data_IF_624113335594
#
_entry.id   IF_624113335594
#
_cell.length_a   1.000
_cell.length_b   1.000
_cell.length_c   1.000
_cell.angle_alpha   90.00
_cell.angle_beta   90.00
_cell.angle_gamma   90.00
#
_symmetry.space_group_name_H-M   'P 1'
#
loop_
_entity.id
_entity.type
_entity.pdbx_description
1 polymer ?
#
# COMPACT_ATOMS: atom_id res chain seq x y z
N UNK A 1 43.81 -81.28 -25.06
CA UNK A 1 42.22 -82.24 -25.90
C UNK A 1 41.76 -81.16 -26.23
N UNK A 2 41.53 -80.66 -27.22
CA UNK A 2 40.93 -79.46 -27.78
C UNK A 2 39.50 -79.85 -28.26
N UNK A 3 38.53 -79.21 -29.45
CA UNK A 3 37.05 -78.46 -28.33
C UNK A 3 35.77 -78.84 -29.33
N UNK A 4 34.88 -78.20 -29.08
CA UNK A 4 33.52 -77.62 -29.46
C UNK A 4 32.84 -76.94 -29.18
N UNK A 5 32.06 -75.90 -29.50
CA UNK A 5 32.12 -74.91 -30.93
C UNK A 5 31.07 -73.76 -30.52
N UNK A 6 31.11 -72.50 -30.92
CA UNK A 6 30.23 -71.58 -31.23
C UNK A 6 28.98 -70.82 -30.31
N UNK A 7 29.36 -69.25 -30.52
CA UNK A 7 28.00 -68.48 -30.50
C UNK A 7 28.38 -67.66 -29.06
N UNK A 8 28.73 -66.82 -29.47
CA UNK A 8 28.81 -64.93 -30.27
C UNK A 8 29.24 -64.22 -29.45
N UNK A 9 30.12 -63.29 -30.57
CA UNK A 9 31.24 -62.67 -30.36
C UNK A 9 30.80 -61.04 -30.64
N UNK A 10 30.90 -60.04 -30.05
CA UNK A 10 31.63 -58.95 -30.50
C UNK A 10 31.07 -57.82 -29.95
N UNK A 11 31.69 -56.85 -29.27
CA UNK A 11 32.71 -55.36 -29.20
C UNK A 11 32.17 -54.95 -30.31
N UNK A 12 31.50 -53.57 -29.82
CA UNK A 12 31.61 -52.60 -30.76
C UNK A 12 31.52 -51.05 -30.20
N UNK A 13 32.93 -50.59 -29.98
CA UNK A 13 32.97 -48.83 -29.54
C UNK A 13 32.19 -48.15 -30.73
N UNK A 14 30.74 -47.06 -30.29
CA UNK A 14 30.20 -46.43 -31.44
C UNK A 14 30.83 -44.97 -31.50
N UNK A 15 31.57 -44.68 -32.83
CA UNK A 15 31.99 -44.25 -33.29
C UNK A 15 31.17 -42.91 -32.98
N UNK A 16 32.53 -41.67 -32.78
CA UNK A 16 31.86 -40.35 -33.14
C UNK A 16 32.31 -40.23 -34.66
N UNK A 17 31.14 -39.60 -35.26
CA UNK A 17 30.69 -38.94 -37.01
C UNK A 17 30.91 -37.84 -36.92
N UNK A 18 31.98 -37.04 -37.38
CA UNK A 18 32.54 -35.88 -38.20
C UNK A 18 31.50 -35.76 -38.90
N UNK A 19 30.93 -34.37 -39.04
CA UNK A 19 30.40 -33.88 -40.00
C UNK A 19 31.11 -32.26 -40.25
N UNK A 20 32.12 -31.99 -41.27
CA UNK A 20 32.53 -31.36 -41.99
C UNK A 20 31.65 -30.02 -42.58
N UNK A 21 31.74 -29.10 -41.98
CA UNK A 21 30.84 -27.84 -42.56
C UNK A 21 32.29 -26.58 -43.02
N UNK A 22 32.27 -26.91 -44.30
CA UNK A 22 33.07 -26.05 -45.46
C UNK A 22 31.92 -24.73 -45.18
N UNK A 23 33.35 -23.77 -45.54
CA UNK A 23 32.54 -22.08 -45.07
C UNK A 23 31.85 -21.50 -46.18
N UNK A 24 31.15 -20.72 -46.42
CA UNK A 24 30.79 -19.75 -47.42
C UNK A 24 30.08 -18.63 -46.92
N UNK A 25 31.00 -17.63 -46.78
CA UNK A 25 30.43 -16.00 -46.16
C UNK A 25 29.87 -15.40 -47.44
N UNK A 26 28.91 -15.38 -46.93
CA UNK A 26 27.73 -14.11 -48.03
C UNK A 26 27.41 -13.20 -47.00
N UNK A 27 27.54 -12.60 -46.80
CA UNK A 27 27.28 -11.22 -46.21
C UNK A 27 26.19 -10.37 -47.05
N UNK A 28 24.70 -10.30 -45.82
CA UNK A 28 23.33 -9.93 -46.41
C UNK A 28 23.85 -8.46 -45.84
N UNK A 29 23.19 -7.28 -46.05
CA UNK A 29 22.98 -6.19 -45.36
C UNK A 29 21.34 -6.43 -45.00
N UNK A 30 21.22 -5.54 -43.65
CA UNK A 30 19.78 -5.24 -42.74
C UNK A 30 19.39 -3.72 -43.49
N UNK A 31 18.02 -3.98 -43.83
CA UNK A 31 17.32 -2.68 -43.87
C UNK A 31 17.32 -1.60 -43.50
N UNK A 32 17.79 -0.35 -44.50
CA UNK A 32 18.06 1.15 -43.82
C UNK A 32 16.44 1.45 -42.85
N UNK A 33 16.88 2.26 -41.79
CA UNK A 33 16.29 3.21 -41.13
C UNK A 33 16.13 4.52 -41.54
N UNK A 34 14.83 4.85 -42.03
CA UNK A 34 14.59 6.22 -42.41
C UNK A 34 15.20 7.49 -40.83
N UNK A 35 16.23 8.21 -41.09
CA UNK A 35 16.30 8.96 -40.95
C UNK A 35 15.68 10.43 -39.41
N UNK A 36 15.12 10.20 -38.25
CA UNK A 36 14.87 11.28 -37.54
C UNK A 36 15.78 12.65 -37.64
N UNK A 37 15.11 13.45 -38.14
CA UNK A 37 15.51 14.82 -37.92
C UNK A 37 15.15 15.63 -36.62
N UNK A 38 16.28 15.64 -35.90
CA UNK A 38 15.99 16.25 -34.40
C UNK A 38 16.09 17.91 -34.83
N UNK A 39 15.26 18.52 -34.16
CA UNK A 39 15.48 20.09 -34.24
C UNK A 39 16.53 20.37 -33.34
N UNK A 40 17.26 21.59 -34.34
CA UNK A 40 18.79 21.76 -33.82
C UNK A 40 18.45 22.54 -32.30
N UNK A 41 19.77 22.26 -31.12
CA UNK A 41 19.56 22.50 -29.96
C UNK A 41 19.35 24.32 -29.79
N UNK A 42 18.73 24.48 -29.23
CA UNK A 42 18.13 26.26 -28.86
C UNK A 42 19.07 26.62 -28.11
N UNK A 43 19.82 27.77 -28.85
CA UNK A 43 20.95 28.36 -27.76
C UNK A 43 20.58 29.30 -26.70
N UNK A 44 21.04 28.90 -25.87
CA UNK A 44 20.15 29.25 -24.49
C UNK A 44 20.96 30.46 -24.33
N UNK A 45 20.55 31.65 -23.87
CA UNK A 45 21.15 32.56 -24.00
C UNK A 45 22.05 33.33 -22.43
N UNK A 46 23.78 33.70 -22.70
CA UNK A 46 24.09 33.33 -21.51
C UNK A 46 23.34 34.83 -20.45
N UNK A 47 23.67 34.00 -19.00
CA UNK A 47 22.93 34.56 -18.23
C UNK A 47 23.61 36.37 -17.99
N UNK A 48 24.46 36.83 -17.76
CA UNK A 48 24.97 38.28 -18.39
C UNK A 48 23.64 39.02 -19.03
N UNK A 49 22.96 38.57 -20.52
CA UNK A 49 22.25 39.36 -21.34
C UNK A 49 20.76 39.15 -20.74
N UNK A 50 20.71 37.90 -20.15
CA UNK A 50 19.40 37.84 -19.13
C UNK A 50 19.11 39.04 -17.98
N UNK A 51 19.94 38.92 -17.06
CA UNK A 51 19.91 40.00 -16.07
C UNK A 51 20.21 41.43 -16.84
N UNK A 52 20.47 41.50 -17.58
CA UNK A 52 20.56 42.96 -18.16
C UNK A 52 18.97 43.56 -18.82
N UNK A 53 18.69 42.37 -19.08
CA UNK A 53 16.94 42.70 -19.19
C UNK A 53 16.03 42.48 -18.73
N UNK A 54 16.16 42.03 -17.36
CA UNK A 54 15.31 41.46 -16.71
C UNK A 54 15.00 42.94 -16.20
N UNK A 55 13.89 43.75 -15.64
CA UNK A 55 13.46 44.69 -14.70
C UNK A 55 13.60 44.40 -13.84
N UNK A 56 14.25 45.29 -12.59
CA UNK A 56 14.29 45.15 -11.62
C UNK A 56 12.94 45.60 -10.97
N UNK A 57 12.07 44.33 -10.57
CA UNK A 57 11.00 44.73 -9.51
C UNK A 57 11.18 44.93 -8.19
N UNK A 58 11.20 46.71 -7.81
CA UNK A 58 11.11 47.24 -6.59
C UNK A 58 9.92 46.37 -6.08
N UNK A 59 10.06 45.92 -5.45
CA UNK A 59 8.98 45.29 -4.15
C UNK A 59 8.13 46.70 -3.46
N UNK A 60 7.92 46.92 -3.74
CA UNK A 60 7.29 47.96 -2.81
C UNK A 60 6.57 47.08 -1.29
N UNK A 61 7.29 47.44 -0.38
CA UNK A 61 6.94 46.88 1.00
C UNK A 61 5.48 47.32 1.58
N UNK A 62 4.17 46.53 0.88
CA UNK A 62 3.42 47.08 1.28
C UNK A 62 3.33 46.63 2.73
N UNK A 63 2.82 47.28 3.85
CA UNK A 63 2.80 46.95 5.33
C UNK A 63 1.98 45.58 5.43
N UNK A 64 2.65 44.66 6.13
CA UNK A 64 1.83 43.82 6.40
C UNK A 64 1.53 43.17 8.12
N UNK A 65 2.25 44.81 8.79
CA UNK A 65 2.48 44.99 9.99
C UNK A 65 0.75 44.86 10.77
N UNK A 66 -0.51 44.56 9.90
CA UNK A 66 -1.57 44.16 11.13
C UNK A 66 -2.42 43.06 10.63
N UNK A 67 -1.61 41.71 9.87
CA UNK A 67 -2.46 40.59 9.63
C UNK A 67 -1.85 39.54 10.96
N UNK A 68 -3.42 39.34 11.59
CA UNK A 68 -3.74 38.97 12.75
C UNK A 68 -4.13 37.68 12.90
N UNK A 69 -3.96 36.97 14.08
CA UNK A 69 -4.23 35.61 13.72
C UNK A 69 -5.66 35.33 13.95
N UNK A 70 -6.14 34.42 13.20
CA UNK A 70 -7.98 34.73 13.53
C UNK A 70 -8.05 33.70 14.48
N UNK A 71 -7.27 32.62 15.02
CA UNK A 71 -7.74 32.18 16.00
C UNK A 71 -8.18 33.14 17.47
N UNK A 72 -6.72 33.84 17.73
CA UNK A 72 -7.03 34.35 18.73
C UNK A 72 -6.95 35.64 18.83
N UNK A 73 -7.27 36.23 17.69
CA UNK A 73 -7.56 37.96 17.45
C UNK A 73 -5.89 38.41 17.49
N UNK A 74 -5.20 38.13 18.24
CA UNK A 74 -3.72 38.98 18.40
C UNK A 74 -2.94 39.02 16.88
N UNK A 75 -2.22 39.81 17.42
CA UNK A 75 -1.14 39.58 16.50
C UNK A 75 0.50 39.73 16.73
N UNK A 76 0.60 39.26 17.95
CA UNK A 76 1.77 39.38 18.65
C UNK A 76 2.33 37.67 18.34
N UNK A 77 3.91 37.43 18.02
CA UNK A 77 4.31 36.23 17.22
C UNK A 77 4.31 36.39 15.66
N UNK A 78 4.49 37.33 15.54
CA UNK A 78 4.42 37.54 13.28
C UNK A 78 5.36 36.56 12.98
N UNK A 79 6.41 36.15 13.76
CA UNK A 79 7.90 35.50 13.62
C UNK A 79 7.00 33.60 13.70
N UNK A 80 5.85 33.43 14.18
CA UNK A 80 5.18 32.01 13.99
C UNK A 80 3.75 32.18 13.37
N UNK A 81 3.86 33.27 12.89
CA UNK A 81 2.22 33.27 12.04
C UNK A 81 1.92 32.74 10.56
N UNK A 82 1.86 31.76 10.07
CA UNK A 82 1.40 31.04 8.89
C UNK A 82 0.32 31.87 8.16
N UNK A 83 0.74 31.91 6.69
CA UNK A 83 -0.47 32.27 5.78
C UNK A 83 -1.03 31.48 5.34
N UNK A 84 -2.11 31.70 5.10
CA UNK A 84 -3.36 30.25 4.26
C UNK A 84 -2.76 30.95 2.56
N UNK A 85 -2.90 30.27 1.62
CA UNK A 85 -2.61 29.98 0.52
C UNK A 85 -3.70 30.48 -0.15
N UNK A 86 -4.97 29.88 0.24
CA UNK A 86 -5.83 29.79 -0.46
C UNK A 86 -6.87 31.26 -0.26
N UNK A 87 -6.83 32.17 1.28
CA UNK A 87 -7.26 32.90 1.70
C UNK A 87 -6.68 33.97 2.66
N UNK A 88 -5.61 33.88 2.56
CA UNK A 88 -4.55 34.73 2.89
C UNK A 88 -4.80 35.75 4.31
N UNK A 89 -5.49 34.70 5.18
CA UNK A 89 -5.58 34.74 6.56
C UNK A 89 -4.75 34.22 6.94
N UNK A 90 -4.18 35.24 8.34
CA UNK A 90 -2.99 34.50 9.35
C UNK A 90 -3.41 33.26 10.24
N UNK A 91 -2.51 32.48 10.60
CA UNK A 91 -2.53 31.93 12.12
C UNK A 91 -1.65 31.33 12.62
N UNK A 92 -1.50 31.75 13.60
CA UNK A 92 -0.15 31.10 14.15
C UNK A 92 -0.08 29.43 14.79
N UNK A 93 0.88 29.32 14.55
CA UNK A 93 1.41 28.31 14.36
C UNK A 93 0.97 27.31 15.53
N UNK A 94 0.97 27.72 16.65
CA UNK A 94 0.16 27.31 18.10
C UNK A 94 -0.85 27.19 17.71
N UNK A 95 -1.74 28.12 17.49
CA UNK A 95 -3.20 28.48 17.50
C UNK A 95 -4.19 27.51 16.08
N UNK A 96 -3.77 27.15 14.95
CA UNK A 96 -4.20 26.19 14.14
C UNK A 96 -3.88 24.76 15.05
N UNK A 97 -5.30 24.14 14.78
CA UNK A 97 -5.10 22.11 15.17
C UNK A 97 -4.71 21.26 14.21
N UNK A 98 -3.75 20.71 13.63
CA UNK A 98 -3.18 20.52 14.34
C UNK A 98 -1.58 21.91 14.99
N UNK A 99 -1.15 21.63 16.00
CA UNK A 99 -0.13 22.82 16.23
C UNK A 99 1.06 22.46 15.60
N UNK A 100 1.54 23.29 14.36
CA UNK A 100 2.77 23.29 13.05
C UNK A 100 3.74 23.69 14.40
N UNK A 101 4.53 22.66 14.44
CA UNK A 101 5.57 23.01 14.93
C UNK A 101 6.73 23.54 14.20
N UNK A 102 6.93 23.66 12.87
CA UNK A 102 7.51 24.46 11.54
C UNK A 102 7.14 24.51 10.72
N UNK A 103 7.63 25.72 10.24
CA UNK A 103 7.04 26.22 8.81
C UNK A 103 6.65 25.07 7.95
N UNK A 104 5.26 24.45 7.37
CA UNK A 104 4.90 23.55 6.21
C UNK A 104 6.10 23.94 4.40
N UNK A 105 6.55 22.78 4.29
CA UNK A 105 7.29 22.72 3.27
C UNK A 105 6.41 22.91 1.76
N UNK A 106 6.11 23.62 0.76
CA UNK A 106 4.91 23.98 0.40
C UNK A 106 3.64 24.40 0.65
N UNK A 107 2.71 24.00 0.03
CA UNK A 107 1.69 25.49 0.34
C UNK A 107 0.74 24.56 1.27
N UNK A 108 0.07 25.67 2.32
CA UNK A 108 -0.97 25.50 3.71
C UNK A 108 -1.39 26.08 3.25
N UNK A 109 -3.05 24.85 3.99
CA UNK A 109 -4.03 25.71 4.04
C UNK A 109 -4.73 25.80 5.29
N UNK A 110 -5.80 26.69 6.05
CA UNK A 110 -5.53 26.72 6.52
C UNK A 110 -7.35 25.46 6.96
N UNK A 111 -7.91 25.62 8.37
CA UNK A 111 -9.16 24.50 8.71
C UNK A 111 -10.10 24.96 7.73
N UNK A 112 -10.28 26.26 7.82
CA UNK A 112 -11.79 26.19 6.57
C UNK A 112 -11.11 26.19 5.22
N UNK A 113 -10.02 26.28 4.84
CA UNK A 113 -9.66 26.17 3.23
C UNK A 113 -9.08 24.69 3.23
N UNK A 114 -9.19 23.50 4.12
CA UNK A 114 -8.84 21.86 3.91
C UNK A 114 -10.11 21.55 3.33
N UNK A 115 -10.99 21.86 4.10
CA UNK A 115 -12.65 21.23 3.84
C UNK A 115 -12.90 21.31 2.70
N UNK A 116 -12.47 22.06 1.66
CA UNK A 116 -12.74 22.37 0.30
C UNK A 116 -11.95 21.28 -1.03
N UNK A 117 -11.38 20.05 -0.69
CA UNK A 117 -11.45 19.47 -1.73
C UNK A 117 -12.51 18.29 -1.75
N UNK A 118 -13.41 18.81 -2.13
CA UNK A 118 -14.66 17.52 -2.84
C UNK A 118 -14.26 16.61 -3.48
N UNK A 119 -13.71 15.69 -2.62
CA UNK A 119 -13.85 14.72 -3.32
C UNK A 119 -15.12 13.79 -3.70
N UNK A 120 -15.01 13.57 -5.15
CA UNK A 120 -15.83 13.43 -5.74
C UNK A 120 -16.08 11.49 -5.16
N UNK A 121 -17.35 11.57 -4.82
CA UNK A 121 -18.00 10.27 -4.38
C UNK A 121 -18.18 8.98 -5.29
N UNK A 122 -17.63 7.80 -5.24
CA UNK A 122 -18.05 7.23 -6.26
C UNK A 122 -19.06 6.67 -6.87
N UNK A 123 -19.26 6.03 -7.81
CA UNK A 123 -21.02 4.86 -7.92
C UNK A 123 -20.54 4.23 -7.35
N UNK A 124 -21.30 3.66 -7.20
CA UNK A 124 -21.64 1.44 -7.11
C UNK A 124 -20.84 0.99 -8.12
N UNK A 125 -21.22 1.32 -9.22
CA UNK A 125 -20.27 0.31 -10.06
C UNK A 125 -19.27 0.58 -10.35
N UNK A 126 -18.68 1.93 -9.54
CA UNK A 126 -17.06 2.14 -9.81
C UNK A 126 -16.65 1.55 -8.32
N UNK A 127 -17.03 1.38 -7.97
CA UNK A 127 -17.02 0.47 -6.10
C UNK A 127 -16.81 -0.50 -6.14
N UNK A 128 -17.72 -1.25 -6.77
CA UNK A 128 -17.77 -2.81 -7.33
C UNK A 128 -16.38 -3.22 -8.78
N UNK A 129 -16.14 -2.06 -9.16
CA UNK A 129 -14.80 -2.70 -10.21
C UNK A 129 -13.76 -1.96 -9.29
N UNK A 130 -13.68 -1.21 -8.59
CA UNK A 130 -12.46 -0.68 -7.88
C UNK A 130 -11.72 -1.86 -7.11
N UNK A 131 -12.72 -2.39 -6.23
CA UNK A 131 -12.27 -3.69 -5.30
C UNK A 131 -12.32 -5.52 -5.97
N UNK A 132 -12.83 -5.21 -7.56
CA UNK A 132 -13.20 -6.66 -8.23
C UNK A 132 -14.11 -7.18 -7.58
N UNK A 133 -15.02 -6.65 -7.32
CA UNK A 133 -16.35 -7.74 -6.23
C UNK A 133 -17.11 -8.47 -7.07
N UNK A 134 -16.61 -10.26 -6.13
CA UNK A 134 -17.63 -11.05 -7.35
C UNK A 134 -18.69 -11.21 -7.31
N UNK A 135 -19.51 -11.18 -8.20
CA UNK A 135 -21.38 -11.79 -8.14
C UNK A 135 -21.01 -12.93 -7.85
N UNK A 136 -21.52 -12.98 -7.05
CA UNK A 136 -21.97 -14.41 -6.53
C UNK A 136 -23.01 -14.85 -7.71
N UNK A 137 -23.26 -15.70 -7.94
CA UNK A 137 -24.59 -16.07 -8.76
C UNK A 137 -25.72 -16.75 -8.00
N UNK A 138 -26.41 -16.28 -7.53
CA UNK A 138 -27.78 -16.62 -6.67
C UNK A 138 -28.08 -18.25 -7.16
N UNK A 139 -27.54 -18.79 -7.78
CA UNK A 139 -28.18 -20.07 -8.43
C UNK A 139 -27.42 -21.12 -7.83
N UNK A 140 -26.48 -21.44 -6.89
CA UNK A 140 -25.98 -22.55 -6.15
C UNK A 140 -24.79 -21.73 -5.28
N UNK A 141 -25.55 -20.91 -3.84
CA UNK A 141 -25.24 -21.20 -2.64
C UNK A 141 -25.89 -22.22 -1.87
N UNK A 142 -24.83 -23.05 -1.62
CA UNK A 142 -25.43 -23.97 -0.43
C UNK A 142 -25.90 -22.86 0.33
N UNK A 143 -26.88 -22.60 0.93
CA UNK A 143 -27.48 -21.88 2.51
C UNK A 143 -26.71 -22.33 3.65
N UNK A 144 -25.78 -21.78 3.71
CA UNK A 144 -25.04 -21.24 5.31
C UNK A 144 -25.31 -20.42 5.88
N UNK A 145 -27.23 -19.90 5.39
CA UNK A 145 -27.59 -19.79 6.50
C UNK A 145 -27.38 -19.21 7.90
N UNK A 146 -27.39 -18.31 8.83
CA UNK A 146 -27.00 -18.06 9.73
C UNK A 146 -27.37 -18.84 11.06
N UNK A 147 -27.38 -20.20 10.84
CA UNK A 147 -28.52 -21.15 11.88
C UNK A 147 -27.51 -22.08 12.60
N UNK A 148 -26.15 -22.11 11.74
CA UNK A 148 -25.34 -23.64 12.93
C UNK A 148 -24.41 -23.03 13.78
N UNK A 149 -24.72 -21.77 14.43
CA UNK A 149 -24.22 -21.50 15.53
C UNK A 149 -25.24 -22.32 17.03
N UNK A 150 -26.11 -23.67 16.76
CA UNK A 150 -26.56 -24.01 17.84
C UNK A 150 -25.75 -25.03 18.57
N UNK A 151 -24.38 -24.30 19.17
CA UNK A 151 -23.17 -24.80 20.08
C UNK A 151 -24.29 -25.99 20.96
N UNK A 152 -24.22 -27.47 20.99
CA UNK A 152 -24.76 -28.29 21.62
C UNK A 152 -24.21 -27.63 22.98
N UNK A 153 -24.65 -27.06 24.23
CA UNK A 153 -24.51 -27.05 25.75
C UNK A 153 -23.96 -28.37 26.24
N UNK A 154 -23.05 -29.13 26.05
CA UNK A 154 -22.64 -30.20 26.90
C UNK A 154 -22.21 -29.64 27.84
N UNK A 155 -23.18 -29.73 29.19
CA UNK A 155 -22.74 -29.30 30.61
C UNK A 155 -21.24 -29.86 30.74
N UNK A 156 -20.30 -28.60 31.00
CA UNK A 156 -19.03 -29.28 31.42
C UNK A 156 -18.72 -29.09 32.78
N UNK A 157 -17.94 -29.82 33.59
CA UNK A 157 -17.50 -29.43 34.78
C UNK A 157 -17.04 -27.64 34.99
N UNK A 158 -17.41 -27.39 36.37
CA UNK A 158 -17.15 -25.78 36.01
C UNK A 158 -15.07 -25.95 36.50
N UNK A 159 -14.28 -26.37 35.89
CA UNK A 159 -12.78 -26.06 35.16
C UNK A 159 -13.00 -24.24 34.84
N UNK A 160 -12.32 -23.86 35.44
CA UNK A 160 -11.71 -22.37 34.87
C UNK A 160 -10.96 -22.41 34.10
N UNK A 161 -11.58 -22.45 32.77
CA UNK A 161 -10.66 -22.63 31.57
C UNK A 161 -10.76 -21.13 30.95
N UNK A 162 -8.92 -20.42 31.02
CA UNK A 162 -8.75 -19.28 30.98
C UNK A 162 -9.00 -19.50 29.12
N UNK A 163 -9.92 -18.32 28.99
CA UNK A 163 -10.24 -18.19 27.86
C UNK A 163 -9.58 -18.23 26.51
N UNK A 164 -9.08 -18.90 26.09
CA UNK A 164 -8.47 -18.97 24.76
C UNK A 164 -8.69 -17.84 23.48
N UNK A 165 -7.83 -17.06 23.55
CA UNK A 165 -7.67 -15.71 22.93
C UNK A 165 -7.27 -16.33 21.11
N UNK A 166 -8.85 -16.20 20.67
CA UNK A 166 -8.68 -17.10 19.47
C UNK A 166 -9.10 -15.80 18.54
N UNK A 167 -8.81 -15.79 17.14
CA UNK A 167 -9.40 -14.92 15.79
C UNK A 167 -10.97 -14.92 15.73
N UNK A 168 -11.74 -13.75 15.98
CA UNK A 168 -12.81 -14.30 15.55
C UNK A 168 -13.29 -13.07 14.21
N UNK A 169 -14.16 -13.31 13.38
CA UNK A 169 -14.23 -12.74 11.74
C UNK A 169 -14.80 -11.65 12.30
N UNK A 170 -14.48 -10.51 11.70
CA UNK A 170 -15.32 -9.26 11.11
C UNK A 170 -16.85 -9.41 10.94
N UNK A 171 -17.48 -8.61 12.07
CA UNK A 171 -19.15 -8.64 11.43
C UNK A 171 -19.42 -7.30 10.54
N UNK A 172 -19.43 -7.48 8.83
CA UNK A 172 -20.01 -6.52 7.65
C UNK A 172 -21.05 -5.55 8.50
N UNK A 173 -21.13 -4.58 8.27
CA UNK A 173 -22.75 -3.59 8.69
C UNK A 173 -23.47 -4.26 7.87
N UNK A 174 -24.67 -4.28 8.29
CA UNK A 174 -26.17 -5.02 7.54
C UNK A 174 -26.96 -4.15 6.17
N UNK A 175 -26.89 -3.47 6.41
CA UNK A 175 -26.90 -2.34 5.79
C UNK A 175 -25.96 -2.30 4.08
N UNK A 176 -26.30 -2.69 2.94
CA UNK A 176 -25.44 -2.60 2.18
C UNK A 176 -25.07 -1.19 1.70
N UNK A 177 -25.77 -0.07 1.64
CA UNK A 177 -25.47 1.37 1.34
C UNK A 177 -24.38 1.85 2.31
N UNK A 178 -24.65 1.43 3.11
CA UNK A 178 -23.19 1.68 4.67
C UNK A 178 -22.05 0.86 3.96
N UNK A 179 -22.18 -0.18 3.68
CA UNK A 179 -21.33 -1.13 3.32
C UNK A 179 -20.40 -0.39 2.11
N UNK A 180 -21.09 0.02 1.09
CA UNK A 180 -20.88 0.92 -0.25
C UNK A 180 -20.04 2.30 0.26
N UNK A 181 -20.49 2.64 1.35
CA UNK A 181 -19.87 4.01 1.79
C UNK A 181 -18.35 3.85 2.24
N UNK A 182 -18.52 2.75 3.45
CA UNK A 182 -17.01 2.30 3.85
C UNK A 182 -16.30 2.25 2.55
N UNK A 183 -16.42 0.99 2.12
CA UNK A 183 -15.25 1.06 0.51
C UNK A 183 -15.40 2.13 0.12
N UNK A 184 -16.24 3.10 -0.28
CA UNK A 184 -16.28 4.07 -1.29
C UNK A 184 -15.06 5.08 -0.63
N UNK A 185 -15.14 5.31 1.11
CA UNK A 185 -14.21 5.67 1.51
C UNK A 185 -12.80 5.53 1.55
N UNK A 186 -12.38 4.13 1.61
CA UNK A 186 -11.00 3.79 1.05
C UNK A 186 -10.85 3.59 -0.03
N UNK A 187 -11.55 3.57 -1.57
CA UNK A 187 -11.47 4.31 -2.75
C UNK A 187 -10.89 4.99 -3.35
N UNK A 188 -11.95 6.49 -2.28
CA UNK A 188 -11.92 7.46 -2.40
C UNK A 188 -9.65 7.95 -1.65
N UNK A 189 -9.56 7.38 -0.44
CA UNK A 189 -7.97 7.50 -0.01
C UNK A 189 -7.11 7.20 -1.12
N UNK A 190 -7.30 5.86 -1.26
CA UNK A 190 -6.19 5.13 -2.34
C UNK A 190 -6.67 5.94 -3.59
N UNK A 191 -7.35 6.26 -4.39
CA UNK A 191 -7.04 7.34 -5.14
C UNK A 191 -6.61 8.47 -5.02
N UNK A 192 -6.66 9.21 -4.09
CA UNK A 192 -6.09 10.50 -3.52
C UNK A 192 -4.33 10.08 -3.70
N UNK A 193 -4.05 8.84 -2.96
CA UNK A 193 -2.63 8.58 -3.15
C UNK A 193 -2.38 7.95 -4.38
N UNK A 194 -3.01 7.99 -5.45
CA UNK A 194 -2.59 7.33 -6.53
C UNK A 194 -2.82 5.91 -6.06
N UNK A 195 -2.72 4.98 -5.61
CA UNK A 195 -2.36 3.75 -5.47
C UNK A 195 -3.70 2.83 -5.82
N UNK A 196 -3.49 1.61 -6.39
CA UNK A 196 -4.44 0.64 -6.33
C UNK A 196 -4.40 -0.10 -5.16
N UNK A 197 -5.61 -0.82 -5.40
CA UNK A 197 -6.24 -1.62 -4.29
C UNK A 197 -5.45 -3.10 -4.51
N UNK A 198 -4.67 -3.48 -3.60
CA UNK A 198 -4.46 -5.00 -3.42
C UNK A 198 -4.49 -5.33 -1.63
N UNK A 199 -5.74 -6.38 -1.79
CA UNK A 199 -5.20 -7.23 -0.70
C UNK A 199 -4.71 -8.31 0.01
N UNK A 200 -3.62 -8.44 -1.23
CA UNK A 200 -2.59 -9.59 -0.82
C UNK A 200 -1.18 -8.88 -0.88
N UNK A 201 -0.18 -9.70 -0.48
CA UNK A 201 0.99 -9.25 -0.64
C UNK A 201 1.53 -9.24 -2.21
N UNK A 202 1.98 -8.43 -2.58
CA UNK A 202 2.08 -8.25 -4.12
C UNK A 202 4.07 -8.46 -3.99
N UNK A 203 4.60 -9.18 -5.44
CA UNK A 203 6.07 -9.51 -5.39
C UNK A 203 5.95 -8.96 -6.99
N UNK A 204 7.09 -8.20 -7.32
CA UNK A 204 7.29 -7.44 -8.59
C UNK A 204 8.52 -7.60 -8.66
N UNK A 205 8.61 -7.89 -10.63
CA UNK A 205 9.88 -8.19 -10.79
C UNK A 205 11.03 -7.37 -10.36
N UNK A 206 12.03 -7.22 -10.20
CA UNK A 206 13.14 -6.13 -9.49
C UNK A 206 12.63 -5.92 -7.77
N UNK A 207 12.11 -6.46 -7.29
CA UNK A 207 11.52 -6.89 -5.86
C UNK A 207 11.87 -7.97 -5.23
N UNK A 208 11.48 -8.57 -3.78
CA UNK A 208 11.60 -9.26 -3.39
C UNK A 208 10.94 -10.81 -3.87
N UNK A 209 11.59 -11.81 -4.17
CA UNK A 209 10.63 -12.52 -4.40
C UNK A 209 9.72 -13.15 -3.98
N UNK A 210 8.64 -14.20 -4.25
CA UNK A 210 7.75 -15.03 -3.72
C UNK A 210 8.60 -16.09 -2.32
N UNK A 211 9.95 -16.75 -3.20
CA UNK A 211 10.29 -17.67 -2.59
C UNK A 211 11.15 -17.08 -1.74
N UNK A 212 11.13 -15.76 -1.13
CA UNK A 212 12.52 -15.12 -0.40
C UNK A 212 11.48 -15.12 1.19
N UNK A 213 10.17 -14.62 0.99
CA UNK A 213 9.45 -14.86 2.13
C UNK A 213 8.76 -16.73 2.64
N UNK A 214 10.19 -16.77 3.51
CA UNK A 214 9.59 -18.01 4.45
C UNK A 214 10.30 -17.37 5.81
N UNK A 215 8.94 -17.72 6.67
CA UNK A 215 8.76 -17.70 8.11
C UNK A 215 10.45 -18.17 8.81
N UNK A 216 10.88 -19.48 8.20
CA UNK A 216 12.19 -20.08 8.99
C UNK A 216 13.08 -19.65 8.82
N UNK A 217 13.24 -18.40 8.06
CA UNK A 217 14.37 -17.13 8.34
C UNK A 217 14.22 -16.29 9.27
N UNK A 218 13.05 -16.06 9.88
CA UNK A 218 13.10 -15.09 11.14
C UNK A 218 13.74 -15.37 11.98
N UNK A 219 14.73 -14.49 12.05
CA UNK A 219 15.02 -14.10 13.81
C UNK A 219 14.73 -14.65 14.91
N UNK A 220 14.95 -15.68 15.74
CA UNK A 220 14.25 -16.05 17.02
C UNK A 220 13.07 -16.78 16.56
N UNK A 221 12.40 -17.06 15.19
CA UNK A 221 11.46 -18.20 15.39
C UNK A 221 9.87 -17.12 14.85
N UNK A 222 9.30 -17.51 14.45
CA UNK A 222 7.78 -17.08 13.89
C UNK A 222 6.53 -18.08 14.36
N UNK A 223 5.39 -17.36 15.07
CA UNK A 223 4.67 -18.31 15.67
C UNK A 223 3.94 -18.42 14.10
N UNK A 224 3.49 -19.73 14.44
CA UNK A 224 2.13 -20.53 13.59
C UNK A 224 0.73 -20.39 13.65
N UNK A 225 0.03 -19.65 12.49
CA UNK A 225 -1.21 -19.03 13.37
C UNK A 225 -1.84 -20.69 13.22
N UNK A 226 -2.97 -20.97 14.21
CA UNK A 226 -3.80 -22.33 14.34
C UNK A 226 -4.57 -22.36 13.28
N UNK A 227 -4.74 -23.71 12.80
CA UNK A 227 -6.29 -24.35 12.21
C UNK A 227 -7.50 -22.99 12.43
N UNK A 228 -7.94 -23.47 13.36
CA UNK A 228 -8.77 -22.49 13.48
C UNK A 228 -9.24 -20.73 13.42
N UNK A 229 -7.64 -20.76 13.60
CA UNK A 229 -7.37 -18.90 13.24
C UNK A 229 -7.29 -18.91 11.76
N UNK A 230 -6.60 -19.66 10.93
CA UNK A 230 -6.38 -20.02 9.62
C UNK A 230 -7.82 -20.30 9.04
N UNK A 231 -8.44 -20.62 9.36
CA UNK A 231 -10.78 -21.09 8.62
C UNK A 231 -10.67 -19.75 9.14
N UNK A 232 -10.39 -18.91 9.96
CA UNK A 232 -11.45 -17.39 10.58
C UNK A 232 -10.69 -16.43 9.67
N UNK A 233 -9.53 -16.51 9.31
CA UNK A 233 -8.63 -15.65 8.05
C UNK A 233 -9.03 -15.93 6.25
N UNK A 234 -9.17 -17.17 6.49
CA UNK A 234 -9.92 -17.58 5.27
C UNK A 234 -11.32 -17.26 4.90
N UNK A 235 -12.18 -17.40 5.97
CA UNK A 235 -13.77 -16.53 5.75
C UNK A 235 -13.60 -15.19 5.69
N UNK A 236 -12.64 -14.55 6.57
CA UNK A 236 -12.63 -12.61 6.06
C UNK A 236 -12.26 -12.63 4.91
N UNK A 237 -11.29 -13.24 4.29
CA UNK A 237 -10.63 -12.61 2.84
C UNK A 237 -12.14 -13.06 1.79
N UNK A 238 -12.90 -14.67 2.17
CA UNK A 238 -13.92 -14.60 1.47
C UNK A 238 -15.24 -13.83 1.51
N UNK A 239 -15.53 -12.67 2.59
CA UNK A 239 -16.29 -12.07 3.08
C UNK A 239 -15.86 -10.70 1.75
N UNK A 240 -14.71 -10.28 2.43
CA UNK A 240 -14.28 -9.47 1.34
C UNK A 240 -14.10 -9.36 0.26
N UNK A 241 -13.71 -11.00 -0.73
CA UNK A 241 -13.92 -10.82 -2.31
C UNK A 241 -15.45 -10.36 -2.74
N UNK A 242 -16.30 -10.64 -1.94
CA UNK A 242 -18.30 -10.42 -2.11
C UNK A 242 -18.44 -9.00 -1.74
N UNK A 243 -17.96 -8.51 -0.90
CA UNK A 243 -18.63 -6.81 -1.20
C UNK A 243 -18.39 -6.32 0.46
N UNK A 244 -18.39 -7.99 1.50
CA UNK A 244 -18.43 -7.96 2.75
C UNK A 244 -17.14 -7.62 3.52
N UNK A 245 -17.11 -5.92 3.65
CA UNK A 245 -15.91 -5.42 4.48
C UNK A 245 -16.43 -5.26 5.84
N UNK A 246 -15.09 -5.22 6.36
CA UNK A 246 -14.77 -4.72 8.20
C UNK A 246 -15.73 -3.70 8.09
N UNK A 247 -16.33 -3.45 9.40
CA UNK A 247 -17.29 -2.05 9.03
C UNK A 247 -16.28 -0.98 9.81
N UNK A 248 -15.57 -0.14 8.76
CA UNK A 248 -14.25 0.60 9.22
C UNK A 248 -15.07 1.81 8.08
N UNK A 249 -14.43 3.02 8.16
CA UNK A 249 -14.30 4.26 7.39
C UNK A 249 -13.14 4.82 7.38
N UNK A 250 -12.79 5.23 6.43
CA UNK A 250 -11.85 5.97 6.15
C UNK A 250 -11.67 7.56 6.42
N UNK A 251 -10.85 8.17 7.11
CA UNK A 251 -11.66 9.44 7.42
C UNK A 251 -10.13 10.44 6.92
N UNK A 252 -10.60 11.59 6.62
CA UNK A 252 -9.63 12.94 6.34
C UNK A 252 -9.73 13.46 7.81
N UNK A 253 -8.34 13.70 8.73
CA UNK A 253 -8.27 14.78 9.75
C UNK A 253 -7.37 15.55 9.35
N UNK A 254 -7.77 16.92 9.90
CA UNK A 254 -6.44 17.37 9.63
C UNK A 254 -4.60 17.21 9.63
N UNK A 255 -5.27 16.87 11.37
CA UNK A 255 -4.26 16.17 11.77
C UNK A 255 -3.26 15.47 11.56
N UNK A 256 -4.03 14.23 11.24
CA UNK A 256 -3.19 12.68 11.11
C UNK A 256 -3.63 12.50 9.65
N UNK A 257 -4.05 13.26 8.97
CA UNK A 257 -3.86 12.75 7.20
C UNK A 257 -5.17 12.07 7.23
N UNK A 258 -5.11 10.69 6.30
CA UNK A 258 -6.36 9.79 6.62
C UNK A 258 -6.10 8.58 7.76
N UNK A 259 -7.09 8.59 8.18
CA UNK A 259 -7.34 7.80 9.50
C UNK A 259 -8.47 6.88 9.36
N UNK A 260 -8.49 5.72 9.76
CA UNK A 260 -9.55 4.50 10.09
C UNK A 260 -10.22 4.82 11.26
N UNK A 261 -11.51 4.68 10.81
CA UNK A 261 -12.38 4.25 12.58
C UNK A 261 -13.56 3.64 12.11
N UNK A 262 -13.94 2.86 13.56
CA UNK A 262 -14.70 1.72 13.62
C UNK A 262 -16.26 2.60 13.49
N UNK A 263 -16.85 2.02 11.90
CA UNK A 263 -18.16 2.12 12.01
C UNK A 263 -19.22 1.65 12.64
N UNK A 264 -19.09 0.42 12.96
CA UNK A 264 -19.95 -0.82 14.01
C UNK A 264 -18.96 -0.92 15.11
N UNK A 265 -19.62 -2.20 15.83
CA UNK A 265 -19.08 -2.26 16.95
C UNK A 265 -17.98 -3.51 16.62
N UNK A 266 -16.88 -3.18 16.75
CA UNK A 266 -15.68 -4.01 16.75
C UNK A 266 -15.61 -5.07 18.26
N UNK A 267 -15.49 -6.31 18.24
CA UNK A 267 -15.48 -7.19 19.29
C UNK A 267 -13.86 -7.47 19.86
N UNK A 268 -13.29 -7.55 21.01
CA UNK A 268 -12.30 -8.34 21.47
C UNK A 268 -12.05 -9.48 20.76
N UNK A 269 -10.60 -9.11 20.21
CA UNK A 269 -9.75 -10.64 19.31
C UNK A 269 -10.37 -10.65 17.53
N UNK A 270 -11.05 -9.77 17.36
CA UNK A 270 -11.92 -9.56 16.10
C UNK A 270 -10.76 -9.48 14.71
N UNK A 271 -10.25 -10.19 13.74
CA UNK A 271 -9.62 -9.87 12.80
C UNK A 271 -10.03 -8.19 11.92
N UNK A 272 -9.14 -7.48 11.70
CA UNK A 272 -9.22 -6.09 10.80
C UNK A 272 -9.04 -6.15 9.92
N UNK A 273 -7.69 -6.10 9.22
CA UNK A 273 -6.97 -6.41 8.55
C UNK A 273 -5.75 -7.01 8.52
N UNK A 274 -5.38 -7.85 7.23
CA UNK A 274 -3.65 -8.01 6.53
C UNK A 274 -3.02 -6.54 6.35
N UNK A 275 -1.75 -6.54 6.66
CA UNK A 275 -0.81 -5.48 6.50
C UNK A 275 -0.70 -5.80 4.88
N UNK A 276 -0.95 -5.26 3.79
CA UNK A 276 -0.77 -5.58 2.19
C UNK A 276 -0.08 -4.37 1.49
N UNK A 277 0.70 -4.92 0.70
CA UNK A 277 1.48 -4.18 -0.11
C UNK A 277 2.62 -4.93 -1.11
N UNK A 278 3.57 -4.48 -2.15
CA UNK A 278 4.54 -4.63 -2.40
C UNK A 278 5.64 -4.73 -1.28
N UNK A 279 5.98 -6.65 -1.69
CA UNK A 279 7.31 -6.77 -0.55
C UNK A 279 8.42 -6.79 -1.44
N UNK A 280 9.60 -6.47 -0.99
CA UNK A 280 11.02 -5.64 -1.08
C UNK A 280 11.75 -6.11 -0.34
N UNK A 281 12.88 -5.99 -0.42
CA UNK A 281 13.87 -6.37 0.74
C UNK A 281 14.32 -4.83 1.28
N UNK A 282 14.48 -4.65 2.64
CA UNK A 282 15.03 -3.93 3.60
C UNK A 282 16.38 -3.08 3.03
N UNK A 283 17.36 -3.17 2.80
CA UNK A 283 18.22 -2.63 2.54
C UNK A 283 17.98 -1.98 0.88
N UNK A 284 16.79 -2.42 -0.10
CA UNK A 284 16.43 -1.35 -1.08
C UNK A 284 16.14 -0.24 -0.68
N UNK A 285 14.90 -0.30 0.84
CA UNK A 285 14.53 1.23 0.98
C UNK A 285 15.36 1.85 1.96
N UNK A 286 16.34 1.42 2.54
CA UNK A 286 17.00 2.73 3.35
C UNK A 286 16.79 4.20 3.11
N UNK A 287 16.45 4.51 1.60
CA UNK A 287 16.37 5.67 1.64
C UNK A 287 15.34 5.96 0.83
N UNK A 288 14.04 5.24 1.45
CA UNK A 288 12.88 5.69 0.81
C UNK A 288 11.89 6.26 1.71
N UNK A 289 11.20 7.16 0.91
CA UNK A 289 9.92 8.23 1.88
C UNK A 289 8.93 7.80 2.02
N UNK A 290 8.16 6.64 1.90
CA UNK A 290 7.28 6.06 2.08
C UNK A 290 7.40 6.00 3.78
N UNK A 291 6.17 6.56 4.44
CA UNK A 291 5.62 7.06 5.80
C UNK A 291 5.09 5.01 6.44
N UNK A 292 4.76 4.48 5.01
CA UNK A 292 3.50 3.47 5.39
C UNK A 292 4.72 1.89 5.66
N UNK A 293 5.81 2.06 5.74
CA UNK A 293 6.69 0.98 5.60
C UNK A 293 6.14 -0.13 6.79
N UNK A 294 6.14 -1.46 6.55
CA UNK A 294 5.92 -2.18 7.74
C UNK A 294 7.22 -3.45 7.60
N UNK A 295 7.70 -3.89 8.45
CA UNK A 295 8.68 -4.90 8.66
C UNK A 295 7.86 -6.07 8.42
N UNK A 296 7.90 -7.29 7.32
CA UNK A 296 7.29 -8.83 7.30
C UNK A 296 8.52 -9.29 7.52
N UNK A 297 9.59 -9.76 7.78
CA UNK A 297 10.63 -10.94 8.01
C UNK A 297 11.97 -9.94 8.48
N UNK A 298 12.29 -10.41 9.69
CA UNK A 298 13.59 -9.90 10.60
C UNK A 298 14.50 -11.16 10.17
N UNK A 299 15.30 -11.07 8.82
CA UNK A 299 16.02 -12.28 8.94
C UNK A 299 17.65 -12.24 10.08
N UNK A 300 18.40 -12.98 9.99
CA UNK A 300 19.99 -13.09 10.83
C UNK A 300 21.08 -12.43 9.92
N UNK A 301 20.48 -12.69 8.71
CA UNK A 301 21.28 -11.78 7.36
C UNK A 301 20.52 -10.39 7.46
N UNK A 302 20.44 -9.66 7.52
CA UNK A 302 20.11 -8.30 7.35
C UNK A 302 19.72 -8.07 5.79
N UNK A 303 20.61 -8.86 4.86
CA UNK A 303 20.27 -8.77 3.24
C UNK A 303 19.39 -9.53 2.98
N UNK A 304 19.07 -10.43 3.69
CA UNK A 304 16.98 -10.87 3.30
C UNK A 304 16.46 -10.06 3.72
N UNK A 305 16.26 -9.14 5.02
CA UNK A 305 14.85 -9.03 5.66
C UNK A 305 13.91 -8.33 4.87
N UNK A 306 13.04 -8.76 4.79
CA UNK A 306 11.81 -7.83 3.93
C UNK A 306 10.57 -6.34 4.59
N UNK A 307 9.88 -6.05 3.61
CA UNK A 307 9.41 -4.81 4.34
C UNK A 307 8.81 -5.04 3.65
N UNK A 308 7.37 -4.68 3.41
CA UNK A 308 5.92 -4.22 2.63
C UNK A 308 5.88 -2.89 2.68
N UNK A 309 5.66 -2.82 1.81
CA UNK A 309 5.57 -1.17 0.82
C UNK A 309 4.55 -1.32 0.43
N UNK A 310 3.64 -0.36 0.74
CA UNK A 310 2.07 0.17 0.55
C UNK A 310 2.02 1.32 -0.78
N UNK A 311 3.25 1.67 -1.12
CA UNK A 311 3.18 3.28 -1.79
C UNK A 311 2.75 2.96 -3.56
N UNK A 312 2.40 1.91 -4.10
CA UNK A 312 1.99 1.69 -4.97
C UNK A 312 0.49 0.78 -5.38
N UNK A 313 0.31 -0.02 -3.91
CA UNK A 313 -0.44 -0.95 -3.74
C UNK A 313 -0.72 -1.39 -2.48
N UNK A 314 -1.88 -1.34 -2.15
CA UNK A 314 -2.25 -1.38 -0.60
C UNK A 314 -3.82 -1.47 -0.36
N UNK A 315 -4.32 -1.59 1.18
CA UNK A 315 -5.90 -2.10 1.55
C UNK A 315 -5.68 -0.92 2.50
N UNK A 316 -6.95 -0.94 3.46
CA UNK A 316 -7.24 -0.08 4.34
C UNK A 316 -5.96 -0.02 5.67
N UNK A 317 -5.39 -1.03 5.71
CA UNK A 317 -4.27 -1.79 7.08
C UNK A 317 -3.20 -0.33 7.05
N UNK A 318 -2.99 0.14 6.04
CA UNK A 318 -1.73 1.95 5.67
C UNK A 318 -2.62 2.71 6.12
N UNK A 319 -3.76 3.04 6.57
CA UNK A 319 -4.35 4.05 6.88
C UNK A 319 -4.93 4.27 8.43
N UNK A 320 -4.24 2.95 8.90
CA UNK A 320 -4.16 2.61 10.59
C UNK A 320 -3.26 3.51 11.37
N UNK A 321 -4.35 4.24 12.28
CA UNK A 321 -2.89 5.70 12.83
C UNK A 321 -2.37 4.49 14.21
N UNK A 322 -0.60 4.86 14.45
CA UNK A 322 -0.24 4.55 15.55
C UNK A 322 -0.28 5.39 16.97
N UNK A 323 0.03 4.55 17.45
CA UNK A 323 -0.10 5.56 19.16
C UNK A 323 0.74 6.46 19.43
N UNK A 324 0.97 7.74 20.08
CA UNK A 324 2.45 8.43 20.63
C UNK A 324 3.11 7.63 21.72
N UNK A 325 4.20 6.43 21.77
CA UNK A 325 5.00 5.50 22.31
C UNK A 325 5.60 6.40 23.25
N UNK A 326 5.91 7.81 23.19
CA UNK A 326 6.50 9.06 24.21
C UNK A 326 5.31 9.39 25.16
N UNK A 327 4.01 9.42 25.07
CA UNK A 327 3.18 9.84 26.51
C UNK A 327 3.09 9.23 27.14
N UNK A 328 3.53 9.82 28.36
CA UNK A 328 3.69 8.76 29.43
C UNK A 328 2.12 8.00 30.23
#
# INVERSE_FOLDING_TARGET
MTPAFSSSSATAASSQRLIRCSASLRRTHAPHRPSSTSPPPRKLKPMAEVMAKAKHVVLERDDYDDVRCEECGSGDRDDELLLCDKCDKGFHMKCVSPIVVRVPIGSWLCPKCCGQRRVRSFSQKKIIDFFRIQKCNDEEAPYLSAQAIKRRRRLRPLVWQKKRRRLLPFRPSEDPDRRLKQMGSLATALTTLKMEFSDDLTYVPGMASRSANQAEFEDGGMQVLSKEDTETLELCRAMSRRGECPPLLVVFDSCEGFTVEADDQIKDMTFIAEYTGDVDYLKNREHDDCDSMMTLLSAKDPSRSLVICPDRRGNIARFINGINNHSP
#
